data_IF_382415649424
#
_entry.id   IF_382415649424
#
_cell.length_a   1.000
_cell.length_b   1.000
_cell.length_c   1.000
_cell.angle_alpha   90.00
_cell.angle_beta   90.00
_cell.angle_gamma   90.00
#
_symmetry.space_group_name_H-M   'P 1'
#
loop_
_entity.id
_entity.type
_entity.pdbx_description
1 polymer ?
#
# COMPACT_ATOMS: atom_id res chain seq x y z
N UNK A 1 3.89 -44.80 5.50
CA UNK A 1 4.99 -43.54 5.96
C UNK A 1 4.25 -42.26 5.13
N UNK A 2 4.13 -42.79 3.54
CA UNK A 2 3.73 -41.53 2.85
C UNK A 2 2.52 -40.64 2.97
N UNK A 3 1.37 -41.48 3.64
CA UNK A 3 0.34 -40.84 3.77
C UNK A 3 0.13 -40.13 4.80
N UNK A 4 1.00 -39.87 6.05
CA UNK A 4 1.23 -38.93 7.24
C UNK A 4 1.97 -37.83 6.57
N UNK A 5 3.18 -37.86 5.51
CA UNK A 5 3.92 -36.87 4.92
C UNK A 5 3.05 -35.96 4.25
N UNK A 6 1.57 -36.39 3.65
CA UNK A 6 1.31 -35.86 2.32
C UNK A 6 -0.31 -35.30 3.31
N UNK A 7 -0.59 -36.01 4.20
CA UNK A 7 -1.54 -35.15 5.41
C UNK A 7 -0.88 -34.22 6.08
N UNK A 8 0.20 -33.96 6.73
CA UNK A 8 0.51 -32.70 7.22
C UNK A 8 1.18 -32.03 6.42
N UNK A 9 1.75 -32.01 5.27
CA UNK A 9 1.68 -31.17 3.82
C UNK A 9 0.51 -30.51 3.62
N UNK A 10 -0.52 -31.07 3.64
CA UNK A 10 -1.92 -30.15 3.45
C UNK A 10 -2.60 -29.49 4.53
N UNK A 11 -2.46 -29.88 5.29
CA UNK A 11 -2.37 -28.94 6.78
C UNK A 11 -1.61 -28.14 7.01
N UNK A 12 -0.39 -27.57 6.79
CA UNK A 12 0.55 -26.90 6.67
C UNK A 12 -0.47 -25.60 5.15
N UNK A 13 -0.41 -26.52 4.43
CA UNK A 13 -0.98 -25.45 3.23
C UNK A 13 -1.60 -24.85 3.18
N UNK A 14 -2.87 -25.21 3.86
CA UNK A 14 -4.62 -25.06 4.00
C UNK A 14 -4.29 -23.90 5.30
N UNK A 15 -3.35 -24.07 6.59
CA UNK A 15 -3.31 -22.74 7.78
C UNK A 15 -2.73 -21.90 7.21
N UNK A 16 -1.35 -21.84 6.04
CA UNK A 16 -0.85 -20.91 5.23
C UNK A 16 -1.85 -20.33 4.42
N UNK A 17 -2.81 -20.96 3.65
CA UNK A 17 -3.68 -20.62 2.68
C UNK A 17 -4.63 -19.79 3.90
N UNK A 18 -5.24 -20.28 4.96
CA UNK A 18 -6.35 -19.67 5.58
C UNK A 18 -6.01 -18.21 6.43
N UNK A 19 -4.55 -18.42 6.56
CA UNK A 19 -3.66 -17.43 7.15
C UNK A 19 -3.41 -16.01 5.99
N UNK A 20 -2.83 -16.34 4.81
CA UNK A 20 -3.13 -15.56 3.79
C UNK A 20 -4.20 -14.60 3.46
N UNK A 21 -5.75 -15.83 3.30
CA UNK A 21 -6.26 -14.76 3.22
C UNK A 21 -7.27 -14.38 4.46
N UNK A 22 -7.06 -14.71 5.36
CA UNK A 22 -7.46 -13.58 6.52
C UNK A 22 -6.63 -12.21 6.18
N UNK A 23 -5.59 -11.94 6.14
CA UNK A 23 -4.59 -11.30 6.42
C UNK A 23 -5.30 -10.70 4.98
N UNK A 24 -5.79 -10.67 4.12
CA UNK A 24 -5.78 -10.10 2.68
C UNK A 24 -7.12 -9.50 2.66
N UNK A 25 -7.87 -10.89 3.64
CA UNK A 25 -9.49 -9.36 3.77
C UNK A 25 -9.48 -8.59 4.96
N UNK A 26 -8.83 -8.90 5.86
CA UNK A 26 -8.29 -7.70 6.97
C UNK A 26 -7.95 -6.29 5.70
N UNK A 27 -7.11 -6.53 4.75
CA UNK A 27 -6.73 -5.64 4.14
C UNK A 27 -7.69 -4.64 3.48
N UNK A 28 -8.09 -5.47 2.97
CA UNK A 28 -9.38 -4.83 2.10
C UNK A 28 -10.82 -4.30 3.19
N UNK A 29 -11.28 -4.65 3.94
CA UNK A 29 -11.80 -4.41 5.26
C UNK A 29 -10.94 -2.73 5.49
N UNK A 30 -9.76 -2.73 5.83
CA UNK A 30 -8.80 -1.45 6.31
C UNK A 30 -9.54 -0.42 5.01
N UNK A 31 -9.38 -1.13 3.67
CA UNK A 31 -8.90 0.06 2.75
C UNK A 31 -10.68 0.58 2.03
N UNK A 32 -11.92 -0.33 2.66
CA UNK A 32 -13.08 0.10 2.71
C UNK A 32 -13.16 0.96 3.92
N UNK A 33 -13.28 0.76 4.72
CA UNK A 33 -13.26 1.76 6.28
C UNK A 33 -12.75 3.05 5.87
N UNK A 34 -11.36 3.41 5.11
CA UNK A 34 -10.62 4.80 4.83
C UNK A 34 -11.13 4.79 3.62
N UNK A 35 -12.50 4.53 2.87
CA UNK A 35 -12.81 4.84 1.68
C UNK A 35 -11.95 4.84 0.48
N UNK A 36 -10.85 4.51 0.47
CA UNK A 36 -9.87 4.46 -0.51
C UNK A 36 -10.07 3.51 -1.66
N UNK A 37 -10.82 2.25 -1.51
CA UNK A 37 -11.49 1.89 -2.68
C UNK A 37 -12.76 2.36 -3.13
N UNK A 38 -13.66 2.90 -2.00
CA UNK A 38 -14.61 3.92 -3.04
C UNK A 38 -14.16 5.09 -3.77
N UNK A 39 -13.13 5.85 -3.52
CA UNK A 39 -12.59 6.84 -4.30
C UNK A 39 -12.47 6.66 -5.42
N UNK A 40 -11.23 5.41 -5.59
CA UNK A 40 -10.59 4.78 -6.39
C UNK A 40 -11.47 4.56 -7.48
N UNK A 41 -12.66 3.96 -7.21
CA UNK A 41 -13.30 3.02 -7.45
C UNK A 41 -14.65 4.76 -8.34
N UNK A 42 -15.00 5.46 -8.15
CA UNK A 42 -15.26 6.55 -8.65
C UNK A 42 -14.75 7.55 -9.36
N UNK A 43 -13.31 7.70 -8.97
CA UNK A 43 -12.95 8.38 -10.17
C UNK A 43 -12.47 8.04 -11.10
N UNK A 44 -12.36 6.15 -11.01
CA UNK A 44 -11.55 5.32 -12.44
C UNK A 44 -13.04 5.71 -13.19
N UNK A 45 -14.63 5.71 -13.04
CA UNK A 45 -15.58 5.74 -13.28
C UNK A 45 -15.73 6.91 -14.19
N UNK A 46 -15.56 7.87 -13.47
CA UNK A 46 -15.72 9.49 -13.67
C UNK A 46 -14.66 9.85 -15.19
N UNK A 47 -13.43 9.40 -14.99
CA UNK A 47 -12.78 9.65 -15.61
C UNK A 47 -12.42 8.64 -16.96
N UNK A 48 -13.06 7.66 -16.60
CA UNK A 48 -13.54 6.53 -17.84
C UNK A 48 -11.97 5.64 -18.06
N UNK A 49 -11.40 5.71 -16.94
CA UNK A 49 -10.26 4.96 -17.20
C UNK A 49 -9.44 4.68 -15.87
N UNK A 50 -9.32 3.10 -15.82
CA UNK A 50 -8.87 2.35 -14.71
C UNK A 50 -7.49 3.12 -14.22
N UNK A 51 -6.82 3.29 -15.47
CA UNK A 51 -4.99 3.67 -15.09
C UNK A 51 -5.34 5.08 -14.32
N UNK A 52 -6.28 5.76 -14.15
CA UNK A 52 -6.37 7.37 -13.37
C UNK A 52 -6.90 6.62 -12.11
N UNK A 53 -7.98 5.61 -11.93
CA UNK A 53 -8.50 4.90 -10.51
C UNK A 53 -7.28 4.64 -10.00
N UNK A 54 -6.51 3.39 -10.33
CA UNK A 54 -5.12 2.66 -9.96
C UNK A 54 -4.59 3.70 -9.22
N UNK A 55 -4.03 4.78 -10.15
CA UNK A 55 -3.35 5.95 -10.07
C UNK A 55 -3.49 6.34 -8.58
N UNK A 56 -4.72 6.81 -7.66
CA UNK A 56 -5.88 7.11 -6.99
C UNK A 56 -5.31 6.28 -5.88
N UNK A 57 -5.56 4.98 -6.22
CA UNK A 57 -5.30 4.34 -5.35
C UNK A 57 -4.19 3.75 -4.91
N UNK A 58 -3.54 3.39 -5.41
CA UNK A 58 -1.73 3.63 -5.17
C UNK A 58 -1.62 5.17 -4.19
N UNK A 59 -1.24 6.02 -4.46
CA UNK A 59 -1.57 7.28 -4.02
C UNK A 59 -2.18 6.92 -2.40
N UNK A 60 -3.46 6.90 -2.27
CA UNK A 60 -3.74 6.56 -0.77
C UNK A 60 -3.32 5.66 -0.36
N UNK A 61 -3.29 4.33 -0.98
CA UNK A 61 -1.99 3.21 -0.32
C UNK A 61 -0.66 3.97 0.59
N UNK A 62 -0.24 4.44 -0.31
CA UNK A 62 1.34 5.03 0.19
C UNK A 62 1.17 5.92 1.20
N UNK A 63 -0.36 6.88 0.85
CA UNK A 63 -0.21 7.86 1.71
C UNK A 63 -0.82 7.40 3.37
N UNK A 64 -1.64 6.36 3.39
CA UNK A 64 -1.75 5.55 4.29
C UNK A 64 -0.50 5.29 5.21
N UNK A 65 0.43 4.49 4.50
CA UNK A 65 1.81 3.46 4.58
C UNK A 65 2.80 4.80 5.40
N UNK A 66 2.47 5.80 4.65
CA UNK A 66 3.20 7.13 5.22
C UNK A 66 3.36 7.61 6.57
N UNK A 67 1.94 7.83 6.96
CA UNK A 67 1.34 7.99 8.12
C UNK A 67 2.04 7.53 9.04
N UNK A 68 1.75 5.67 9.11
CA UNK A 68 2.45 4.80 10.16
C UNK A 68 3.41 4.98 10.13
N UNK A 69 4.65 5.24 9.43
CA UNK A 69 5.88 5.62 9.36
C UNK A 69 6.07 6.67 10.13
N UNK A 70 5.96 7.95 9.65
CA UNK A 70 6.16 9.21 10.13
C UNK A 70 5.70 9.68 11.74
N UNK A 71 4.61 9.13 11.88
CA UNK A 71 4.04 9.29 13.30
C UNK A 71 5.09 8.74 14.39
N UNK A 72 5.06 7.48 14.56
CA UNK A 72 6.07 6.73 15.61
C UNK A 72 7.77 7.16 15.71
N UNK A 73 7.90 7.69 13.89
CA UNK A 73 9.35 8.46 13.53
C UNK A 73 9.58 9.69 14.38
N UNK A 74 8.15 10.76 14.38
CA UNK A 74 8.41 12.00 14.50
C UNK A 74 8.11 12.17 16.09
N UNK A 75 7.69 11.06 16.96
CA UNK A 75 7.36 10.40 18.55
C UNK A 75 8.54 10.28 19.07
N UNK A 76 9.60 9.13 18.40
CA UNK A 76 10.62 8.82 18.80
C UNK A 76 11.61 9.87 18.44
N UNK A 77 11.82 10.62 17.63
CA UNK A 77 12.68 12.05 17.69
C UNK A 77 12.63 12.39 18.81
N UNK A 78 11.33 13.62 18.74
CA UNK A 78 10.66 13.99 19.85
C UNK A 78 10.90 13.38 21.13
N UNK A 79 11.44 12.09 21.75
CA UNK A 79 11.75 11.86 23.06
C UNK A 79 13.06 12.31 23.29
N UNK A 80 14.02 11.87 21.61
CA UNK A 80 15.18 11.93 22.19
C UNK A 80 15.64 13.75 22.29
N UNK A 81 14.91 14.48 21.49
CA UNK A 81 15.41 16.02 20.84
C UNK A 81 14.59 16.81 22.31
N UNK A 82 13.01 16.36 22.74
CA UNK A 82 12.73 17.33 23.52
C UNK A 82 12.18 18.86 23.33
N UNK A 83 12.55 18.44 21.71
CA UNK A 83 12.10 20.40 21.14
C UNK A 83 10.78 20.70 21.03
N UNK A 84 9.73 19.65 21.23
CA UNK A 84 8.45 20.10 21.26
C UNK A 84 7.34 19.15 22.20
N UNK A 85 6.48 20.11 22.29
CA UNK A 85 5.11 19.10 23.25
C UNK A 85 4.53 18.12 21.98
N UNK A 86 3.99 17.27 23.15
CA UNK A 86 3.94 15.85 22.45
C UNK A 86 3.00 15.98 21.33
N UNK A 87 1.69 16.93 21.03
CA UNK A 87 0.74 17.02 20.30
C UNK A 87 1.21 17.63 19.37
N UNK A 88 2.07 18.92 19.75
CA UNK A 88 2.55 19.22 17.97
C UNK A 88 3.62 18.06 17.75
N UNK A 89 4.24 17.36 17.45
CA UNK A 89 5.30 15.88 16.85
C UNK A 89 4.14 15.50 16.95
N UNK A 90 3.14 14.94 17.50
CA UNK A 90 2.19 14.60 16.48
C UNK A 90 1.44 14.76 15.34
N UNK A 91 0.72 15.77 15.87
CA UNK A 91 0.90 16.57 14.15
C UNK A 91 1.23 16.85 13.27
N UNK A 92 2.47 17.23 13.52
CA UNK A 92 4.11 17.72 12.18
C UNK A 92 4.26 15.91 11.72
N UNK A 93 3.91 15.04 12.37
CA UNK A 93 4.47 13.78 12.06
C UNK A 93 3.40 13.39 11.04
N UNK A 94 2.20 13.63 11.31
CA UNK A 94 0.77 13.39 10.25
C UNK A 94 1.17 14.19 9.15
N UNK A 95 1.18 15.32 9.20
CA UNK A 95 1.29 16.74 8.04
C UNK A 95 2.47 16.06 7.12
N UNK A 96 3.57 16.27 7.89
CA UNK A 96 4.74 15.21 7.23
C UNK A 96 4.73 13.95 6.29
N UNK A 97 4.13 13.29 6.91
CA UNK A 97 3.43 11.84 6.62
C UNK A 97 2.32 12.00 5.40
N UNK A 98 1.57 12.85 5.34
CA UNK A 98 0.12 13.06 4.52
C UNK A 98 1.38 14.11 3.34
N UNK A 99 2.03 15.01 3.36
CA UNK A 99 2.76 15.67 2.45
C UNK A 99 3.84 14.61 2.06
N UNK A 100 4.30 14.06 2.78
CA UNK A 100 5.79 13.31 2.21
C UNK A 100 4.78 11.95 1.71
N UNK A 101 3.69 11.38 1.84
CA UNK A 101 3.37 10.33 1.01
C UNK A 101 2.38 10.36 0.15
N UNK A 102 1.66 11.57 -0.13
CA UNK A 102 1.51 12.29 -1.53
C UNK A 102 2.67 12.87 -2.48
N UNK A 103 3.30 12.97 -2.11
CA UNK A 103 4.58 13.40 -3.54
C UNK A 103 5.22 11.94 -3.59
N UNK A 104 5.49 10.98 -2.72
CA UNK A 104 6.13 9.61 -3.05
C UNK A 104 4.99 8.84 -3.37
N UNK A 105 4.11 9.10 -3.37
CA UNK A 105 3.16 8.17 -3.52
C UNK A 105 2.92 8.67 -5.29
N UNK A 106 3.06 9.66 -5.92
CA UNK A 106 2.92 10.10 -7.10
C UNK A 106 4.37 9.86 -7.89
N UNK A 107 5.41 10.45 -7.14
CA UNK A 107 6.76 9.40 -7.85
C UNK A 107 6.99 8.20 -7.81
N UNK A 108 6.64 7.45 -6.75
CA UNK A 108 6.66 5.93 -7.33
C UNK A 108 6.25 5.36 -8.21
N UNK A 109 4.22 5.71 -8.31
CA UNK A 109 3.42 5.66 -9.90
C UNK A 109 4.34 5.55 -11.11
N UNK A 110 4.75 7.13 -11.17
CA UNK A 110 5.30 7.24 -12.49
C UNK A 110 6.33 6.27 -12.89
N UNK A 111 7.01 6.19 -11.76
CA UNK A 111 8.44 5.05 -11.90
C UNK A 111 7.70 3.38 -12.08
N UNK A 112 6.58 3.45 -11.56
CA UNK A 112 5.73 1.68 -11.63
C UNK A 112 5.13 1.58 -13.38
N UNK A 113 4.84 2.95 -13.71
CA UNK A 113 4.34 3.29 -15.36
C UNK A 113 5.48 3.09 -16.69
N UNK A 114 6.25 3.95 -16.09
CA UNK A 114 7.76 3.62 -16.53
C UNK A 114 7.77 2.48 -17.12
N UNK A 115 8.41 1.91 -15.27
CA UNK A 115 7.83 0.39 -15.87
C UNK A 115 7.25 -0.81 -16.51
N UNK A 116 6.31 -0.83 -16.32
CA UNK A 116 4.89 -1.93 -17.21
C UNK A 116 5.14 -1.06 -18.34
N UNK A 117 5.14 0.16 -19.04
CA UNK A 117 5.65 0.55 -20.21
C UNK A 117 6.62 -0.13 -20.84
N UNK A 118 8.28 -0.38 -19.88
CA UNK A 118 9.02 -0.89 -20.43
C UNK A 118 8.93 -1.89 -20.97
N UNK A 119 8.40 -2.89 -19.83
CA UNK A 119 8.10 -4.39 -19.86
C UNK A 119 7.01 -4.58 -21.43
N UNK A 120 6.23 -3.78 -21.44
CA UNK A 120 5.27 -4.07 -22.56
C UNK A 120 6.30 -4.00 -24.01
N UNK A 121 7.22 -2.82 -23.86
CA UNK A 121 7.73 -2.26 -25.62
C UNK A 121 8.75 -3.64 -25.33
N UNK A 122 9.67 -4.04 -24.95
CA UNK A 122 10.19 -5.09 -24.53
C UNK A 122 9.49 -6.72 -24.99
N UNK A 123 8.33 -6.91 -24.50
CA UNK A 123 7.54 -7.97 -24.87
C UNK A 123 7.15 -7.80 -26.11
N UNK A 124 6.95 -7.08 -26.70
CA UNK A 124 6.27 -6.72 -28.18
C UNK A 124 7.39 -7.02 -29.49
N UNK A 125 8.83 -6.34 -28.56
CA UNK A 125 9.97 -6.67 -30.03
C UNK A 125 9.98 -7.79 -29.64
N UNK A 126 10.03 -9.01 -28.77
CA UNK A 126 10.57 -10.43 -28.67
C UNK A 126 9.41 -11.47 -29.32
N UNK A 127 8.34 -10.73 -29.96
CA UNK A 127 6.77 -11.32 -30.55
C UNK A 127 6.84 -11.31 -31.80
N UNK A 128 7.85 -10.21 -32.68
CA UNK A 128 8.01 -10.33 -34.00
C UNK A 128 9.33 -11.15 -34.38
#
# INVERSE_FOLDING_TARGET
MFGIVAAMLALLLVGAGMLVALILAFVLAAFISVGILSTSVLIGLHKKSFEKGFRIFWILCVNVGSIFINVPLFYFLNRIMQWFPAQTALITGIIAGVVGGFIFGIISFYIFRKLVVFLKTKLIINSV
#
